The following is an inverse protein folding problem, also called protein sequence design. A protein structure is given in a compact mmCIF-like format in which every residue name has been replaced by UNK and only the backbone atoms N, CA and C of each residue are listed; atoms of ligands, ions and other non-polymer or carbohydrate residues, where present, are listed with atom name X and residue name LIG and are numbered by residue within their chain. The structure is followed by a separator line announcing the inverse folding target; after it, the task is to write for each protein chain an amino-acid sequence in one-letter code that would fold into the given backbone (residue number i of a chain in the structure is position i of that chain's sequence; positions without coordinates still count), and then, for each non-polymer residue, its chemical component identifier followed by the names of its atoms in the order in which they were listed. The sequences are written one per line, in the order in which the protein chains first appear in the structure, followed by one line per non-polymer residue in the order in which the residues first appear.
data_IF_366504016383
#
_entry.id   IF_366504016383
#
_cell.length_a   1.000
_cell.length_b   1.000
_cell.length_c   1.000
_cell.angle_alpha   90.00
_cell.angle_beta   90.00
_cell.angle_gamma   90.00
#
_symmetry.space_group_name_H-M   'P 1'
#
loop_
_entity.id
_entity.type
_entity.pdbx_description
1 polymer ?
#
# COMPACT_ATOMS: atom_id res chain seq x y z
N UNK A 1 4.69 -3.10 -24.80
CA UNK A 1 4.24 -2.81 -23.63
C UNK A 1 3.50 -3.78 -22.75
N UNK A 2 3.58 -3.95 -21.38
CA UNK A 2 2.18 -4.64 -20.72
C UNK A 2 1.24 -4.17 -20.54
N UNK A 3 -0.38 -4.39 -20.66
CA UNK A 3 -1.27 -3.42 -20.16
C UNK A 3 -1.41 -2.98 -18.83
N UNK A 4 -2.11 -1.76 -18.34
CA UNK A 4 -2.27 -1.77 -17.29
C UNK A 4 -3.12 -2.51 -16.45
N UNK A 5 -3.05 -2.58 -14.96
CA UNK A 5 -4.29 -3.71 -14.78
C UNK A 5 -5.52 -2.69 -14.48
N UNK A 6 -6.47 -3.78 -14.31
CA UNK A 6 -8.09 -3.02 -14.69
C UNK A 6 -7.95 -2.56 -12.77
N UNK A 7 -8.65 -1.11 -12.96
CA UNK A 7 -8.83 -0.17 -11.79
C UNK A 7 -10.70 0.10 -11.61
N UNK A 8 -10.71 0.17 -10.45
CA UNK A 8 -11.92 1.02 -10.40
C UNK A 8 -11.55 2.20 -10.03
N UNK A 9 -12.05 3.62 -10.44
CA UNK A 9 -11.46 4.73 -9.65
C UNK A 9 -12.49 5.91 -9.21
N UNK A 10 -12.04 6.39 -8.55
CA UNK A 10 -13.23 7.67 -7.63
C UNK A 10 -12.64 9.13 -7.54
N UNK A 11 -12.93 9.66 -8.30
CA UNK A 11 -12.89 11.31 -7.55
C UNK A 11 -13.51 11.94 -6.85
N UNK A 12 -12.48 12.27 -5.71
CA UNK A 12 -13.24 13.23 -4.19
C UNK A 12 -12.61 14.50 -4.69
N UNK A 13 -13.93 15.39 -4.70
CA UNK A 13 -13.30 16.91 -5.42
C UNK A 13 -13.31 17.33 -6.50
N UNK A 14 -13.13 18.24 -6.79
CA UNK A 14 -12.97 18.43 -8.51
C UNK A 14 -11.39 18.91 -8.81
N UNK A 15 -10.93 18.12 -9.90
CA UNK A 15 -9.83 18.69 -10.43
C UNK A 15 -9.31 18.00 -9.72
N UNK A 16 -8.50 16.45 -9.43
CA UNK A 16 -7.46 15.65 -8.77
C UNK A 16 -6.16 16.46 -9.05
N UNK A 17 -5.83 16.68 -7.82
CA UNK A 17 -4.40 17.12 -8.01
C UNK A 17 -3.73 16.16 -7.37
N UNK A 18 -4.41 15.30 -6.49
CA UNK A 18 -3.53 14.27 -5.87
C UNK A 18 -3.87 13.16 -6.18
N UNK A 19 -3.50 11.59 -6.29
CA UNK A 19 -4.02 10.46 -6.15
C UNK A 19 -3.34 9.54 -4.90
N UNK A 20 -4.08 8.25 -4.55
CA UNK A 20 -3.98 7.32 -3.80
C UNK A 20 -4.18 5.79 -4.45
N UNK A 21 -2.98 5.18 -4.85
CA UNK A 21 -3.07 4.09 -5.49
C UNK A 21 -3.36 2.91 -4.69
N UNK A 22 -4.15 2.60 -3.87
CA UNK A 22 -4.63 1.15 -2.90
C UNK A 22 -4.80 0.21 -3.06
N UNK A 23 -3.61 -0.60 -3.13
CA UNK A 23 -3.75 -2.01 -3.24
C UNK A 23 -4.29 -3.02 -2.30
N UNK A 24 -5.44 -3.53 -2.89
CA UNK A 24 -6.03 -4.79 -1.49
C UNK A 24 -5.20 -5.80 -1.27
N UNK A 25 -6.04 -6.84 -0.31
CA UNK A 25 -5.38 -7.83 0.46
C UNK A 25 -5.58 -9.46 -0.47
N UNK A 26 -4.84 -10.19 -0.18
CA UNK A 26 -4.94 -11.44 -0.88
C UNK A 26 -6.12 -12.27 -1.33
N UNK A 27 -6.99 -12.53 -2.15
CA UNK A 27 -8.14 -12.94 -2.48
C UNK A 27 -8.94 -11.88 -2.74
N UNK A 28 -9.12 -11.03 -2.43
CA UNK A 28 -9.87 -9.62 -2.30
C UNK A 28 -9.93 -8.89 -3.87
N UNK A 29 -10.36 -8.11 -3.93
CA UNK A 29 -10.60 -6.63 -5.46
C UNK A 29 -10.42 -5.60 -5.06
N UNK A 30 -10.56 -4.76 -6.16
CA UNK A 30 -10.05 -3.51 -5.94
C UNK A 30 -11.33 -2.71 -4.82
N UNK A 31 -12.90 -3.46 -5.12
CA UNK A 31 -13.82 -2.44 -5.12
C UNK A 31 -14.02 -2.43 -3.40
N UNK A 32 -13.38 -3.43 -2.76
CA UNK A 32 -13.28 -3.86 -1.32
C UNK A 32 -13.23 -2.52 -0.11
N UNK A 33 -11.89 -1.54 -1.03
CA UNK A 33 -12.06 -0.36 -0.58
C UNK A 33 -12.24 0.85 -0.87
N UNK A 34 -12.96 0.49 -2.14
CA UNK A 34 -14.02 1.79 -2.42
C UNK A 34 -15.41 2.73 -1.83
N UNK A 35 -15.96 1.63 -0.63
CA UNK A 35 -17.05 1.80 0.02
C UNK A 35 -16.52 3.06 0.85
N UNK A 36 -15.07 2.73 1.49
CA UNK A 36 -14.44 3.57 2.42
C UNK A 36 -14.02 4.83 2.69
N UNK A 37 -13.57 5.12 1.18
CA UNK A 37 -13.46 6.52 0.96
C UNK A 37 -14.31 7.88 1.51
N UNK A 38 -15.41 7.83 1.95
CA UNK A 38 -16.10 8.88 2.27
C UNK A 38 -16.00 8.81 3.70
N UNK A 39 -15.07 7.71 4.85
CA UNK A 39 -14.94 7.85 6.13
C UNK A 39 -13.31 8.11 6.20
N UNK A 40 -13.03 8.23 4.97
CA UNK A 40 -11.45 9.32 5.24
C UNK A 40 -11.64 10.66 5.65
N UNK A 41 -12.97 11.22 5.47
CA UNK A 41 -13.24 12.94 5.73
C UNK A 41 -12.24 13.57 4.97
N UNK A 42 -12.49 13.68 3.65
CA UNK A 42 -11.59 15.15 2.83
C UNK A 42 -12.18 16.34 2.34
N UNK A 43 -13.44 16.44 3.13
CA UNK A 43 -14.24 17.47 2.35
C UNK A 43 -13.64 18.49 1.65
N UNK A 44 -12.31 18.60 3.03
CA UNK A 44 -11.66 20.32 2.60
C UNK A 44 -10.65 20.61 2.25
N UNK A 45 -10.57 19.00 1.15
CA UNK A 45 -8.78 19.17 0.69
C UNK A 45 -9.20 19.44 -0.53
N UNK A 46 -7.95 19.66 -1.80
CA UNK A 46 -7.46 19.36 -2.86
C UNK A 46 -8.34 18.39 -3.57
N UNK A 47 -8.85 18.40 -4.87
CA UNK A 47 -9.21 17.14 -5.53
C UNK A 47 -8.75 16.07 -5.20
N UNK A 48 -8.58 14.82 -4.80
CA UNK A 48 -8.48 13.57 -4.69
C UNK A 48 -8.44 11.94 -5.71
N UNK A 49 -7.66 12.04 -6.28
CA UNK A 49 -8.27 10.65 -7.16
C UNK A 49 -7.52 8.83 -6.58
N UNK A 50 -8.68 8.39 -6.06
CA UNK A 50 -8.52 7.06 -5.53
C UNK A 50 -8.51 5.74 -6.65
N UNK A 51 -7.52 5.22 -6.54
CA UNK A 51 -7.40 3.77 -7.76
C UNK A 51 -7.65 2.96 -6.89
N UNK A 52 -7.98 1.85 -7.20
CA UNK A 52 -8.39 0.58 -6.49
C UNK A 52 -7.95 -0.52 -7.59
N UNK A 53 -6.75 -0.82 -8.31
CA UNK A 53 -6.36 -2.13 -9.49
C UNK A 53 -6.65 -3.19 -8.44
N UNK A 54 -7.29 -4.12 -9.40
CA UNK A 54 -6.96 -5.17 -9.14
C UNK A 54 -5.89 -6.17 -9.82
N UNK A 55 -5.17 -6.75 -8.54
CA UNK A 55 -4.48 -7.86 -8.72
C UNK A 55 -4.39 -9.18 -9.96
N UNK A 56 -3.44 -9.86 -10.06
CA UNK A 56 -4.03 -10.96 -11.83
C UNK A 56 -4.79 -11.80 -10.44
N UNK A 57 -5.54 -13.36 -11.14
CA UNK A 57 -5.62 -14.42 -10.66
C UNK A 57 -4.13 -15.09 -10.93
N UNK A 58 -3.98 -15.57 -10.08
CA UNK A 58 -2.40 -16.59 -10.25
C UNK A 58 -2.77 -17.72 -8.75
N UNK A 59 -1.86 -19.03 -9.18
CA UNK A 59 -2.22 -19.69 -8.02
C UNK A 59 -1.39 -19.29 -6.91
N UNK A 60 -2.12 -19.86 -5.80
CA UNK A 60 -1.30 -19.27 -3.97
C UNK A 60 -0.88 -20.86 -3.84
N UNK A 61 0.72 -20.54 -3.61
CA UNK A 61 1.04 -21.99 -2.80
C UNK A 61 0.69 -22.34 -1.45
N UNK A 62 0.87 -20.97 -0.88
CA UNK A 62 0.57 -21.75 0.66
C UNK A 62 -1.23 -21.31 0.77
N UNK A 63 -2.06 -21.16 -0.32
CA UNK A 63 -3.52 -21.85 0.07
C UNK A 63 -4.08 -23.28 -1.09
N UNK A 64 -2.96 -24.06 -1.05
CA UNK A 64 -3.23 -25.37 -1.46
C UNK A 64 -3.09 -25.16 -3.51
N UNK A 65 -2.67 -23.97 -4.18
CA UNK A 65 -2.72 -23.99 -5.14
C UNK A 65 -3.86 -23.39 -5.99
N UNK A 66 -4.98 -22.79 -5.27
CA UNK A 66 -6.19 -22.53 -5.65
C UNK A 66 -5.82 -20.93 -5.95
N UNK A 67 -6.56 -20.80 -7.44
CA UNK A 67 -6.55 -19.51 -7.86
C UNK A 67 -6.89 -18.29 -7.39
N UNK A 68 -6.41 -17.02 -6.75
CA UNK A 68 -7.66 -16.05 -6.47
C UNK A 68 -6.44 -15.20 -7.11
N UNK A 69 -7.14 -13.40 -6.78
CA UNK A 69 -6.66 -12.33 -7.12
C UNK A 69 -5.29 -12.07 -5.56
N UNK A 70 -4.40 -12.36 -6.70
CA UNK A 70 -2.59 -12.57 -5.69
C UNK A 70 -1.71 -11.29 -6.06
N UNK A 71 -1.22 -10.59 -5.15
CA UNK A 71 -0.10 -9.39 -6.12
C UNK A 71 1.38 -10.77 -6.36
N UNK A 72 1.46 -11.85 -5.75
CA UNK A 72 2.58 -12.66 -5.56
C UNK A 72 2.25 -13.61 -5.01
N UNK A 73 2.98 -15.00 -5.67
CA UNK A 73 2.83 -16.52 -4.39
C UNK A 73 3.75 -15.90 -3.28
N UNK A 74 2.72 -16.78 -2.35
CA UNK A 74 2.75 -16.83 -1.16
C UNK A 74 3.38 -18.58 -0.60
N UNK A 75 4.92 -18.75 -0.70
CA UNK A 75 5.21 -20.08 -0.81
C UNK A 75 5.01 -20.73 0.36
N UNK A 76 5.60 -20.22 1.51
CA UNK A 76 5.20 -20.43 2.87
C UNK A 76 4.75 -19.10 3.72
N UNK A 77 4.05 -19.16 4.90
CA UNK A 77 4.03 -18.76 5.99
C UNK A 77 4.03 -19.02 7.53
N UNK A 78 5.23 -18.20 7.99
CA UNK A 78 5.63 -18.47 9.19
C UNK A 78 4.63 -17.49 9.91
N UNK A 79 4.87 -17.72 11.47
CA UNK A 79 4.77 -16.56 12.41
C UNK A 79 5.64 -15.17 12.32
N UNK A 80 6.27 -15.53 12.05
CA UNK A 80 7.66 -14.54 11.94
C UNK A 80 8.22 -14.02 10.99
N UNK A 81 7.51 -14.58 9.39
CA UNK A 81 8.13 -14.46 8.14
C UNK A 81 7.40 -14.99 7.08
N UNK A 82 7.37 -14.48 5.96
CA UNK A 82 6.63 -14.81 4.43
C UNK A 82 8.01 -15.36 3.66
N UNK A 83 7.85 -16.71 3.17
CA UNK A 83 8.48 -16.54 2.31
C UNK A 83 7.53 -16.56 0.78
N UNK A 84 8.21 -16.20 -0.02
CA UNK A 84 7.66 -15.41 -1.17
C UNK A 84 7.83 -15.17 -2.15
N UNK A 85 7.40 -15.62 -3.46
CA UNK A 85 7.94 -15.26 -5.43
C UNK A 85 8.07 -13.94 -5.06
N UNK A 86 9.67 -13.65 -5.26
CA UNK A 86 10.32 -12.29 -5.09
C UNK A 86 9.84 -11.75 -6.88
N UNK A 87 9.74 -12.36 -7.84
CA UNK A 87 10.00 -12.05 -8.82
C UNK A 87 8.68 -11.65 -9.32
N UNK A 88 7.45 -12.65 -8.46
CA UNK A 88 6.10 -11.90 -8.65
C UNK A 88 5.92 -10.83 -7.83
N UNK A 89 6.58 -10.32 -6.64
CA UNK A 89 6.35 -9.22 -6.17
C UNK A 89 6.85 -7.89 -6.74
N UNK A 90 8.14 -8.33 -7.83
CA UNK A 90 8.91 -6.98 -9.03
C UNK A 90 7.79 -6.84 -9.73
N UNK A 91 7.24 -8.30 -10.27
CA UNK A 91 6.14 -7.74 -11.19
C UNK A 91 4.84 -6.90 -10.75
N UNK A 92 4.22 -7.24 -9.84
CA UNK A 92 3.57 -6.64 -9.48
C UNK A 92 3.99 -4.70 -9.02
N UNK A 93 5.12 -4.73 -8.21
CA UNK A 93 5.66 -3.53 -8.17
C UNK A 93 5.94 -2.70 -9.56
N UNK A 94 6.16 -3.32 -10.86
CA UNK A 94 6.34 -2.38 -12.37
C UNK A 94 4.76 -2.63 -12.59
N UNK A 95 3.82 -3.33 -12.04
CA UNK A 95 1.90 -2.83 -12.47
C UNK A 95 2.00 -1.33 -11.73
N UNK A 96 2.13 -1.80 -10.48
CA UNK A 96 2.22 -0.34 -9.48
C UNK A 96 2.46 1.56 -9.97
N UNK A 97 3.89 0.59 -10.76
CA UNK A 97 4.78 2.09 -11.23
C UNK A 97 3.95 2.83 -12.69
N UNK A 98 3.73 1.77 -13.07
CA UNK A 98 3.10 2.45 -14.71
C UNK A 98 1.21 2.66 -14.23
N UNK A 99 0.75 2.71 -13.00
CA UNK A 99 -0.05 3.65 -12.65
C UNK A 99 0.23 4.91 -12.08
N UNK A 100 1.56 4.94 -11.23
CA UNK A 100 2.17 6.15 -10.72
C UNK A 100 2.46 7.09 -12.11
N UNK A 101 2.54 6.64 -13.30
CA UNK A 101 3.55 6.78 -14.61
C UNK A 101 2.57 7.43 -15.36
N UNK A 102 1.11 6.69 -15.54
CA UNK A 102 -0.45 7.43 -15.85
C UNK A 102 -0.58 8.50 -15.13
N UNK A 103 -0.67 8.50 -13.68
CA UNK A 103 -1.20 9.52 -12.96
C UNK A 103 -0.50 10.74 -13.53
N UNK A 104 1.07 10.70 -14.16
CA UNK A 104 2.21 11.66 -14.15
C UNK A 104 1.56 12.65 -15.58
N UNK A 105 0.98 11.14 -16.11
CA UNK A 105 0.36 11.72 -17.62
C UNK A 105 -0.54 12.62 -17.75
N UNK A 106 -1.35 12.20 -16.56
CA UNK A 106 -2.68 12.32 -16.20
C UNK A 106 -2.86 14.11 -15.51
N UNK A 107 -1.65 15.00 -14.96
CA UNK A 107 -0.84 15.77 -14.43
C UNK A 107 -0.85 16.07 -12.95
N UNK A 108 -1.42 14.48 -12.31
CA UNK A 108 -0.61 14.74 -11.01
C UNK A 108 0.67 13.74 -10.77
N UNK A 109 1.57 15.09 -10.68
CA UNK A 109 3.17 14.70 -10.47
C UNK A 109 3.68 13.61 -9.16
N UNK A 110 4.41 12.93 -9.51
CA UNK A 110 4.87 11.51 -8.60
C UNK A 110 4.65 11.74 -6.97
N UNK A 111 5.41 13.49 -6.28
CA UNK A 111 5.21 13.92 -5.54
C UNK A 111 4.27 13.84 -4.73
N UNK A 112 2.88 13.75 -5.35
CA UNK A 112 1.11 13.78 -5.05
C UNK A 112 0.84 12.70 -5.22
N UNK A 113 1.53 11.38 -5.78
CA UNK A 113 0.67 10.35 -5.16
C UNK A 113 1.17 9.61 -4.31
N UNK A 114 0.71 9.09 -3.21
CA UNK A 114 0.24 7.77 -2.00
C UNK A 114 0.34 6.68 -2.85
N UNK A 115 0.41 6.01 -1.69
CA UNK A 115 0.70 4.50 -2.07
C UNK A 115 -0.47 3.98 -0.72
N UNK A 116 -1.24 3.56 -0.56
CA UNK A 116 -2.39 2.67 0.36
C UNK A 116 -2.13 1.24 -0.19
N UNK A 117 -1.99 0.18 1.01
CA UNK A 117 -2.72 -1.49 1.21
C UNK A 117 -2.92 -2.04 2.34
N UNK A 118 -3.16 -2.89 2.12
CA UNK A 118 -3.74 -3.89 3.41
C UNK A 118 -3.01 -5.32 2.69
N UNK A 119 -2.66 -5.99 3.83
CA UNK A 119 -2.48 -7.19 3.96
C UNK A 119 -1.25 -7.39 3.17
N UNK A 120 -0.94 -8.30 1.99
CA UNK A 120 -0.46 -8.31 0.53
C UNK A 120 -0.11 -6.80 -0.02
N UNK A 121 -1.36 -6.72 -0.31
CA UNK A 121 -1.51 -5.05 -1.02
C UNK A 121 -0.39 -4.40 -0.48
N UNK A 122 0.03 -4.29 0.63
CA UNK A 122 0.59 -3.21 1.92
C UNK A 122 2.18 -3.52 1.21
N UNK A 123 2.13 -4.77 1.22
CA UNK A 123 3.84 -5.45 1.40
C UNK A 123 4.43 -4.71 -0.26
N UNK A 124 3.63 -4.93 -1.29
CA UNK A 124 3.66 -4.10 -2.31
C UNK A 124 3.93 -2.91 -2.07
N UNK A 125 3.02 -1.99 -1.47
CA UNK A 125 2.85 -0.62 -1.53
C UNK A 125 3.91 0.31 -0.79
N UNK A 126 4.83 -1.17 0.21
CA UNK A 126 6.21 -0.63 0.88
C UNK A 126 7.09 -0.44 0.02
N UNK A 127 7.33 -1.49 -0.96
CA UNK A 127 8.30 -2.46 -1.60
C UNK A 127 8.15 -1.33 -3.15
N UNK A 128 7.18 -0.97 -3.77
CA UNK A 128 7.31 0.14 -4.46
C UNK A 128 7.67 1.46 -4.39
N UNK A 129 6.93 1.53 -3.01
CA UNK A 129 7.43 2.94 -2.42
C UNK A 129 9.09 3.52 -2.24
N UNK A 130 9.47 2.45 -1.57
CA UNK A 130 10.64 2.79 -1.49
C UNK A 130 11.68 2.41 -2.51
N UNK A 131 11.53 2.02 -3.19
CA UNK A 131 12.26 1.52 -4.61
C UNK A 131 12.04 2.51 -5.70
N UNK A 132 10.99 3.73 -5.70
CA UNK A 132 10.42 4.11 -6.82
C UNK A 132 11.41 5.21 -6.94
N UNK A 133 12.26 5.30 -8.62
CA UNK A 133 13.25 6.59 -8.93
C UNK A 133 12.61 7.86 -8.73
N UNK A 134 11.10 8.16 -8.45
CA UNK A 134 10.49 9.23 -8.04
C UNK A 134 10.33 9.78 -7.07
N UNK A 135 10.20 10.63 -6.14
CA UNK A 135 9.58 11.11 -4.95
C UNK A 135 7.95 10.63 -5.03
N UNK A 136 7.89 10.33 -4.12
CA UNK A 136 6.26 9.95 -3.81
C UNK A 136 5.82 11.17 -2.35
N UNK A 137 4.65 11.40 -2.31
CA UNK A 137 3.46 11.96 -1.65
C UNK A 137 3.69 11.02 -0.41
N UNK A 138 3.45 9.71 0.12
CA UNK A 138 3.79 8.86 1.40
C UNK A 138 3.08 7.50 1.00
N UNK A 139 3.50 6.40 1.99
CA UNK A 139 2.64 5.13 2.27
C UNK A 139 2.24 4.99 3.49
N UNK A 140 0.75 4.44 2.95
CA UNK A 140 -0.03 4.14 4.28
C UNK A 140 0.01 2.40 3.97
N UNK A 141 -0.03 1.57 5.45
CA UNK A 141 0.52 0.47 5.28
C UNK A 141 -0.57 -0.28 6.42
N UNK A 142 -1.72 -0.97 5.94
CA UNK A 142 -2.24 -1.64 6.66
C UNK A 142 -2.31 -2.81 7.16
N UNK A 143 -2.08 -3.29 8.60
CA UNK A 143 -2.08 -4.64 8.37
C UNK A 143 -1.09 -5.73 7.87
N UNK A 144 0.18 -4.92 7.86
CA UNK A 144 1.16 -5.55 6.82
C UNK A 144 2.75 -5.63 6.98
N UNK A 145 3.46 -5.75 6.10
CA UNK A 145 5.14 -6.12 6.35
C UNK A 145 5.77 -5.72 5.16
N UNK A 146 7.11 -5.28 5.79
CA UNK A 146 7.61 -5.60 4.78
C UNK A 146 8.33 -6.88 4.54
N UNK A 147 8.28 -7.16 2.71
CA UNK A 147 8.23 -8.78 2.47
C UNK A 147 9.64 -9.46 2.47
N UNK A 148 10.69 -8.35 1.45
CA UNK A 148 12.53 -8.87 1.65
C UNK A 148 13.23 -7.39 2.41
N UNK A 149 13.65 -7.31 3.25
CA UNK A 149 14.15 -6.28 3.71
C UNK A 149 15.83 -6.28 2.96
N UNK A 150 16.09 -7.48 2.48
CA UNK A 150 17.25 -7.53 1.53
C UNK A 150 17.21 -7.07 0.01
N UNK A 151 16.08 -6.84 -0.32
CA UNK A 151 15.71 -6.57 -1.51
C UNK A 151 15.83 -5.39 -1.38
N UNK A 152 14.56 -4.47 -0.08
CA UNK A 152 14.71 -3.18 0.05
C UNK A 152 15.45 -2.31 0.30
N UNK A 153 16.39 -3.01 1.14
CA UNK A 153 18.15 -2.53 1.59
C UNK A 153 18.95 -2.18 0.44
N UNK A 154 19.01 -3.31 -0.78
CA UNK A 154 19.36 -3.12 -2.33
C UNK A 154 19.01 -2.04 -3.11
N UNK A 155 17.89 -1.47 -3.08
CA UNK A 155 16.78 -1.20 -3.91
C UNK A 155 16.43 0.18 -3.79
N UNK A 156 16.40 0.34 -2.19
CA UNK A 156 15.65 1.78 -1.85
C UNK A 156 16.67 2.79 -2.77
N UNK A 157 15.76 3.96 -2.62
CA UNK A 157 15.68 5.02 -3.88
C UNK A 157 16.01 6.46 -3.22
N UNK A 158 16.90 7.47 -3.27
CA UNK A 158 17.48 8.40 -2.01
C UNK A 158 16.26 9.25 -2.48
N UNK A 159 15.83 9.69 -3.28
CA UNK A 159 14.46 10.46 -3.43
C UNK A 159 13.46 10.13 -2.79
N UNK A 160 13.80 8.66 -2.09
CA UNK A 160 12.25 8.65 -1.19
C UNK A 160 13.07 8.40 0.42
N UNK A 161 14.15 8.57 0.39
CA UNK A 161 14.92 8.65 1.95
C UNK A 161 14.05 9.27 3.20
N UNK A 162 13.35 10.24 3.02
CA UNK A 162 12.35 10.93 3.59
C UNK A 162 11.02 10.56 3.41
N UNK A 163 10.58 9.46 2.76
CA UNK A 163 9.52 9.43 2.41
C UNK A 163 7.96 9.54 3.75
N UNK A 164 7.07 9.91 4.00
CA UNK A 164 6.05 9.72 5.03
C UNK A 164 5.15 8.82 5.09
N UNK A 165 5.43 7.33 6.07
CA UNK A 165 5.27 6.64 6.17
C UNK A 165 3.81 6.68 7.71
N UNK A 166 2.53 6.48 7.51
CA UNK A 166 1.26 5.63 7.75
C UNK A 166 1.62 4.64 8.05
N UNK A 167 1.82 3.69 9.44
CA UNK A 167 1.66 2.45 9.34
C UNK A 167 0.30 1.72 10.58
N UNK A 168 -0.68 1.47 10.51
CA UNK A 168 -1.13 0.97 11.39
C UNK A 168 -1.37 -0.80 11.66
N UNK A 169 -1.93 -1.19 12.63
CA UNK A 169 -2.40 -2.63 12.69
C UNK A 169 -3.23 -2.77 13.49
N UNK A 170 -3.59 -4.01 13.49
CA UNK A 170 -4.21 -5.02 14.58
C UNK A 170 -3.57 -4.91 15.68
N UNK A 171 -4.47 -5.34 16.75
CA UNK A 171 -3.26 -5.81 18.12
C UNK A 171 -3.79 -7.37 18.01
N UNK A 172 -5.23 -7.57 17.58
CA UNK A 172 -5.48 -9.07 17.65
C UNK A 172 -5.44 -10.01 16.30
N UNK A 173 -4.61 -9.00 15.34
CA UNK A 173 -3.98 -9.76 14.34
C UNK A 173 -3.89 -11.22 14.16
N UNK A 174 -4.41 -12.27 13.62
CA UNK A 174 -3.63 -13.49 13.68
C UNK A 174 -3.89 -14.06 12.43
N UNK A 175 -3.31 -13.42 11.31
CA UNK A 175 -2.85 -13.70 10.15
C UNK A 175 -1.85 -13.05 9.69
N UNK A 176 -1.84 -11.85 9.71
CA UNK A 176 0.05 -10.99 9.40
C UNK A 176 -0.17 -10.29 11.46
N UNK A 177 0.97 -11.37 11.99
CA UNK A 177 1.43 -11.58 13.16
C UNK A 177 1.63 -9.72 13.77
N UNK A 178 1.56 -8.84 14.72
CA UNK A 178 1.74 -7.75 14.48
C UNK A 178 2.77 -7.33 15.10
N UNK A 179 4.05 -8.27 15.30
CA UNK A 179 5.72 -8.44 14.80
C UNK A 179 6.04 -8.17 13.71
N UNK A 180 5.41 -8.64 12.95
CA UNK A 180 5.29 -8.51 11.78
C UNK A 180 5.67 -6.70 11.26
N UNK A 181 4.20 -6.11 11.53
CA UNK A 181 4.31 -4.96 11.52
C UNK A 181 5.04 -4.10 12.13
N UNK A 182 5.58 -4.61 13.04
CA UNK A 182 6.27 -4.07 14.28
C UNK A 182 7.80 -3.95 13.67
N UNK A 183 8.27 -4.62 13.01
CA UNK A 183 9.50 -5.02 12.58
C UNK A 183 9.83 -3.82 11.53
N UNK A 184 8.74 -3.71 10.12
CA UNK A 184 8.53 -2.57 9.25
C UNK A 184 8.30 -1.21 10.44
N UNK A 185 7.80 -0.95 11.00
CA UNK A 185 8.29 0.51 11.60
C UNK A 185 9.49 0.63 11.90
N UNK A 186 10.26 -0.22 12.59
CA UNK A 186 11.44 -0.38 13.51
C UNK A 186 12.32 -0.07 11.87
N UNK A 187 12.19 -0.94 11.09
CA UNK A 187 13.29 -0.95 10.07
C UNK A 187 13.20 0.88 9.08
N UNK A 188 11.95 1.31 8.99
CA UNK A 188 11.54 2.46 8.39
C UNK A 188 12.36 3.62 9.42
N UNK A 189 12.18 3.34 11.07
CA UNK A 189 12.37 4.50 11.64
C UNK A 189 14.14 4.10 11.73
N UNK A 190 14.88 3.47 12.05
CA UNK A 190 15.87 2.77 11.61
C UNK A 190 16.86 3.65 10.06
N UNK A 191 16.23 3.79 9.58
CA UNK A 191 16.37 4.60 8.06
C UNK A 191 15.70 6.13 7.66
N UNK A 192 15.35 6.36 9.13
CA UNK A 192 15.14 7.92 9.52
C UNK A 192 13.34 8.48 8.61
N UNK A 193 12.48 7.28 7.94
CA UNK A 193 11.85 7.68 7.52
C UNK A 193 10.81 8.18 8.52
N UNK A 194 9.88 9.59 8.50
CA UNK A 194 8.87 9.94 8.92
C UNK A 194 7.71 9.37 9.15
N UNK A 195 6.98 8.22 10.67
CA UNK A 195 6.52 7.66 10.99
C UNK A 195 5.41 7.60 11.54
N UNK A 196 4.22 7.49 11.05
CA UNK A 196 2.97 7.28 12.18
C UNK A 196 2.83 6.19 12.69
N UNK A 197 2.80 5.60 13.47
CA UNK A 197 2.39 4.54 14.20
C UNK A 197 1.20 4.82 14.43
N UNK A 198 0.43 3.19 14.36
CA UNK A 198 -1.36 3.09 14.93
C UNK A 198 -1.78 1.87 15.34
N UNK A 199 -1.84 1.48 16.56
CA UNK A 199 -3.04 0.14 16.44
C UNK A 199 -4.24 0.28 17.53
N UNK A 200 -4.97 -1.03 16.49
CA UNK A 200 -6.13 -0.75 16.86
C UNK A 200 -6.79 -2.15 17.59
N UNK A 201 -7.79 -1.92 18.20
CA UNK A 201 -8.08 -3.52 19.07
C UNK A 201 -9.07 -4.17 17.73
N UNK A 202 -8.47 -4.46 16.99
CA UNK A 202 -9.34 -5.46 15.62
C UNK A 202 -8.09 -6.63 15.22
N UNK A 203 -8.83 -7.54 14.94
CA UNK A 203 -8.26 -8.41 14.26
C UNK A 203 -7.28 -8.05 12.35
N UNK A 204 -7.16 -9.41 11.61
CA UNK A 204 -6.73 -8.97 10.41
C UNK A 204 -8.21 -8.00 9.59
N UNK A 205 -8.33 -6.94 9.60
CA UNK A 205 -9.45 -6.19 9.35
C UNK A 205 -9.20 -4.95 9.42
N UNK A 206 -9.81 -4.31 8.62
CA UNK A 206 -9.86 -2.33 9.16
C UNK A 206 -10.95 -1.67 9.93
N UNK A 207 -10.88 -1.34 10.66
CA UNK A 207 -11.83 -0.11 11.06
C UNK A 207 -12.22 0.76 10.33
N UNK A 208 -13.56 1.58 10.85
CA UNK A 208 -13.88 3.18 10.14
C UNK A 208 -12.62 4.32 11.51
N UNK A 209 -12.35 3.46 12.23
CA UNK A 209 -11.13 4.19 13.05
C UNK A 209 -10.29 4.44 12.58
N UNK A 210 -9.45 3.58 11.84
CA UNK A 210 -8.35 3.37 11.07
C UNK A 210 -8.30 4.12 9.89
N UNK A 211 -9.58 3.89 9.00
CA UNK A 211 -9.55 4.95 7.95
C UNK A 211 -9.97 6.45 8.00
N UNK A 212 -10.52 6.56 9.55
CA UNK A 212 -10.34 8.27 9.70
C UNK A 212 -9.38 8.61 10.22
N UNK A 213 -8.28 7.74 10.98
CA UNK A 213 -7.24 8.10 11.11
C UNK A 213 -6.12 8.06 10.14
N UNK A 214 -6.00 7.66 8.71
CA UNK A 214 -5.22 7.58 7.68
C UNK A 214 -6.22 8.84 7.07
N UNK A 215 -7.45 9.31 6.84
CA UNK A 215 -8.05 10.85 6.32
C UNK A 215 -7.45 11.49 7.40
N UNK A 216 -6.97 11.48 8.50
CA UNK A 216 -6.31 13.17 8.79
C UNK A 216 -5.05 13.22 8.55
N UNK A 217 -3.90 11.82 8.69
CA UNK A 217 -3.48 11.98 7.83
C UNK A 217 -2.84 12.25 6.61
N UNK A 218 -3.35 11.89 5.60
CA UNK A 218 -4.33 12.46 4.56
C UNK A 218 -4.09 13.98 4.44
N UNK A 219 -4.67 14.04 5.02
CA UNK A 219 -4.99 15.95 5.13
C UNK A 219 -4.02 16.66 5.34
N UNK A 220 -2.96 16.36 6.04
CA UNK A 220 -1.91 16.83 6.91
C UNK A 220 -0.99 16.66 5.82
N UNK A 221 -0.92 16.33 4.71
CA UNK A 221 0.06 16.41 3.65
C UNK A 221 -0.36 17.00 2.51
N UNK A 222 -1.29 16.78 2.15
CA UNK A 222 -2.35 17.45 1.03
C UNK A 222 -2.76 18.65 1.00
N UNK A 223 -2.32 19.32 2.09
CA UNK A 223 -3.05 20.46 2.55
C UNK A 223 -1.58 21.27 2.79
N UNK A 224 -0.51 20.83 2.72
CA UNK A 224 1.11 21.70 2.82
C UNK A 224 1.21 21.77 1.67
#
# INVERSE_FOLDING_TARGET
MSALLPTLEIDHGQAPSHAVIWLHGLGADGADFAPAVPALGLAATPGVRFIFPNAPEIAVTCNGGWRMPAWYDILAMHRDRRVIDVDGLRASCDAVRRLIAREGERGIPPENVFLAGFSQGGAVAYTTALTHPQRLGGVIALSTYIPDFDLVDRERRPENAALPCFVAHGTADDVVAPALGQRARDWLLAHEHPVTWREFPIDHSVSIGEFRAVGAWLRERIAG
#
